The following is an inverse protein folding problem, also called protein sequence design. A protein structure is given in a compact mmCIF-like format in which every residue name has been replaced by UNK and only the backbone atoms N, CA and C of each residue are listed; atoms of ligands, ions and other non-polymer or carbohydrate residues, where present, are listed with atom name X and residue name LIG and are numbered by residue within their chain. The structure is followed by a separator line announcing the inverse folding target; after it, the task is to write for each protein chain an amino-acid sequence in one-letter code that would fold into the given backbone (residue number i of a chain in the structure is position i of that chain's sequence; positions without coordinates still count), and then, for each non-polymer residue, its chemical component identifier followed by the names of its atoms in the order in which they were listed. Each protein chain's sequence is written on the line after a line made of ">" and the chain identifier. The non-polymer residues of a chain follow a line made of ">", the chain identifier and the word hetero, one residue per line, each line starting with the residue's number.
data_IF_428348547040
#
_entry.id   IF_428348547040
#
_cell.length_a   1.000
_cell.length_b   1.000
_cell.length_c   1.000
_cell.angle_alpha   90.00
_cell.angle_beta   90.00
_cell.angle_gamma   90.00
#
_symmetry.space_group_name_H-M   'P 1'
#
loop_
_entity.id
_entity.type
_entity.pdbx_description
1 polymer ?
#
# COMPACT_ATOMS: atom_id res chain seq x y z
N UNK A 1 -38.01 12.97 -49.71
CA UNK A 1 -38.37 11.61 -49.46
C UNK A 1 -38.46 11.19 -48.14
N UNK A 2 -40.24 11.38 -47.66
CA UNK A 2 -40.95 10.52 -46.87
C UNK A 2 -40.52 9.32 -46.35
N UNK A 3 -41.92 9.84 -44.74
CA UNK A 3 -41.31 9.25 -44.00
C UNK A 3 -41.05 7.68 -43.67
N UNK A 4 -41.01 7.40 -41.99
CA UNK A 4 -41.90 6.35 -41.57
C UNK A 4 -41.26 6.75 -39.90
N UNK A 5 -42.30 7.17 -39.37
CA UNK A 5 -43.88 6.51 -38.67
C UNK A 5 -43.70 5.30 -37.76
N UNK A 6 -44.35 5.46 -36.52
CA UNK A 6 -44.73 4.49 -35.29
C UNK A 6 -43.84 4.06 -34.15
N UNK A 7 -44.44 3.40 -33.00
CA UNK A 7 -45.64 3.61 -32.78
C UNK A 7 -45.22 4.07 -30.76
N UNK A 8 -46.63 4.97 -30.12
CA UNK A 8 -47.50 4.24 -29.36
C UNK A 8 -47.47 3.64 -28.18
N UNK A 9 -47.39 4.38 -26.96
CA UNK A 9 -49.14 4.77 -26.03
C UNK A 9 -48.92 3.46 -25.01
N UNK A 10 -48.98 4.13 -23.50
CA UNK A 10 -49.66 3.85 -23.04
C UNK A 10 -49.17 2.33 -21.98
N UNK A 11 -49.06 3.19 -20.68
CA UNK A 11 -48.45 2.58 -19.23
C UNK A 11 -50.39 2.13 -18.50
N UNK A 12 -50.34 1.32 -18.41
CA UNK A 12 -52.20 0.74 -17.68
C UNK A 12 -51.70 1.10 -16.10
N UNK A 13 -53.10 2.08 -16.54
CA UNK A 13 -53.89 1.92 -14.72
C UNK A 13 -54.43 0.74 -14.56
N UNK A 14 -53.81 -0.13 -13.40
CA UNK A 14 -54.64 -1.37 -12.80
C UNK A 14 -55.39 -0.46 -11.87
N UNK A 15 -56.61 -0.75 -10.97
CA UNK A 15 -57.20 -0.65 -10.24
C UNK A 15 -57.25 -1.83 -9.50
N UNK A 16 -57.08 -2.03 -8.16
CA UNK A 16 -57.06 -3.22 -7.23
C UNK A 16 -57.62 -2.54 -6.21
N UNK A 17 -58.92 -2.64 -6.19
CA UNK A 17 -60.02 -2.21 -4.80
C UNK A 17 -59.90 -3.60 -3.94
N UNK A 18 -59.46 -3.24 -2.42
CA UNK A 18 -59.87 -4.42 -1.52
C UNK A 18 -60.16 -3.27 -0.73
N UNK A 19 -61.97 -3.84 -0.33
CA UNK A 19 -62.58 -3.43 0.71
C UNK A 19 -61.95 -3.89 2.46
N UNK A 20 -62.14 -2.81 3.59
CA UNK A 20 -61.75 -3.41 4.89
C UNK A 20 -63.46 -3.07 5.18
N UNK A 21 -64.23 -3.79 5.83
CA UNK A 21 -65.21 -3.69 6.85
C UNK A 21 -64.79 -3.32 8.34
N UNK A 22 -65.36 -2.11 8.75
CA UNK A 22 -64.60 -1.15 9.85
C UNK A 22 -64.85 -1.95 10.98
N UNK A 23 -64.50 -1.01 12.01
CA UNK A 23 -64.75 -0.39 12.99
C UNK A 23 -64.08 0.97 13.67
N UNK A 24 -65.05 2.01 14.57
CA UNK A 24 -65.01 2.82 15.10
C UNK A 24 -63.23 3.31 15.52
N UNK A 25 -63.01 4.29 15.09
CA UNK A 25 -62.72 5.28 15.75
C UNK A 25 -61.94 6.54 15.05
N UNK A 26 -62.91 7.74 15.52
CA UNK A 26 -62.19 9.31 14.82
C UNK A 26 -60.61 9.66 15.57
N UNK A 27 -59.45 9.56 14.99
CA UNK A 27 -58.36 10.42 14.86
C UNK A 27 -58.51 11.10 13.67
N UNK A 28 -58.28 12.31 14.15
CA UNK A 28 -58.02 13.31 13.20
C UNK A 28 -56.44 13.28 12.39
N UNK A 29 -56.71 12.94 10.94
CA UNK A 29 -55.95 12.91 10.11
C UNK A 29 -55.80 14.37 9.66
N UNK A 30 -53.98 14.65 10.16
CA UNK A 30 -53.08 16.18 10.31
C UNK A 30 -52.60 15.99 8.67
N UNK A 31 -53.39 16.33 7.67
CA UNK A 31 -52.91 16.82 6.75
C UNK A 31 -51.50 17.51 6.35
N UNK A 32 -50.66 17.35 6.62
CA UNK A 32 -49.27 17.65 6.38
C UNK A 32 -48.78 17.56 4.64
N UNK A 33 -48.75 18.86 4.01
CA UNK A 33 -48.56 19.45 3.07
C UNK A 33 -46.99 18.75 2.62
N UNK A 34 -46.59 17.98 1.49
CA UNK A 34 -45.41 17.50 0.99
C UNK A 34 -45.02 18.60 -0.51
N UNK A 35 -44.76 19.37 0.07
CA UNK A 35 -44.26 20.51 -0.96
C UNK A 35 -43.53 21.92 -0.63
N UNK A 36 -42.35 21.17 -0.15
CA UNK A 36 -41.22 21.85 0.04
C UNK A 36 -39.87 20.97 0.65
N UNK A 37 -39.65 20.66 -0.52
CA UNK A 37 -38.23 19.91 -0.38
C UNK A 37 -37.22 20.44 -1.61
N UNK A 38 -37.05 21.28 -1.67
CA UNK A 38 -36.29 22.21 -2.41
C UNK A 38 -34.97 21.48 -2.99
N UNK A 39 -34.76 21.53 -4.08
CA UNK A 39 -33.14 20.90 -4.83
C UNK A 39 -32.32 21.30 -4.09
N UNK A 40 -31.73 20.84 -3.06
CA UNK A 40 -30.55 20.51 -2.29
C UNK A 40 -29.67 19.68 -3.26
N UNK A 41 -29.19 20.52 -4.56
CA UNK A 41 -27.46 20.37 -5.60
C UNK A 41 -26.79 20.39 -4.57
N UNK A 42 -26.91 18.76 -3.41
CA UNK A 42 -25.22 18.89 -3.03
C UNK A 42 -24.26 19.03 -4.30
N UNK A 43 -23.63 19.71 -4.27
CA UNK A 43 -22.07 19.78 -5.64
C UNK A 43 -21.52 18.46 -4.95
N UNK A 44 -21.38 17.56 -5.40
CA UNK A 44 -20.43 16.50 -5.72
C UNK A 44 -19.30 17.05 -6.75
N UNK A 45 -18.60 18.06 -5.82
CA UNK A 45 -17.31 18.21 -5.85
C UNK A 45 -16.54 17.06 -6.41
N UNK A 46 -15.82 16.53 -7.00
CA UNK A 46 -14.49 15.30 -6.21
C UNK A 46 -13.62 15.98 -6.02
N UNK A 47 -13.69 16.09 -4.67
CA UNK A 47 -12.34 16.53 -3.81
C UNK A 47 -11.09 15.28 -4.33
N UNK A 48 -10.72 15.59 -5.27
CA UNK A 48 -9.26 14.66 -5.87
C UNK A 48 -8.73 15.79 -4.62
N UNK A 49 -8.60 15.12 -3.51
CA UNK A 49 -7.72 15.64 -2.75
C UNK A 49 -6.10 14.40 -3.29
N UNK A 50 -5.30 15.59 -3.68
CA UNK A 50 -4.03 14.81 -4.05
C UNK A 50 -3.63 14.18 -2.68
N UNK A 51 -4.06 13.10 -2.64
CA UNK A 51 -3.57 12.21 -1.61
C UNK A 51 -2.41 12.49 -1.79
N UNK A 52 -1.67 12.75 -0.23
CA UNK A 52 -0.06 12.63 0.36
C UNK A 52 0.82 10.72 -0.69
N UNK A 53 1.00 11.36 -1.48
CA UNK A 53 1.99 10.91 -2.06
C UNK A 53 3.23 9.92 -0.92
N UNK A 54 3.42 11.09 -0.01
CA UNK A 54 4.15 10.80 1.19
C UNK A 54 3.85 11.02 2.78
N UNK A 55 2.62 10.67 2.67
CA UNK A 55 2.45 10.81 4.02
C UNK A 55 2.65 9.15 4.65
N UNK A 56 3.28 9.69 6.01
CA UNK A 56 3.80 8.05 6.62
C UNK A 56 5.04 8.24 7.31
N UNK A 57 5.52 7.12 8.41
CA UNK A 57 6.90 7.28 9.07
C UNK A 57 8.03 7.39 8.16
N UNK A 58 8.13 8.44 7.27
CA UNK A 58 9.77 8.50 7.01
C UNK A 58 10.88 9.41 7.58
N UNK A 59 11.98 9.26 7.13
CA UNK A 59 12.89 9.83 7.90
C UNK A 59 13.63 11.11 7.20
N UNK A 60 13.01 11.80 8.01
CA UNK A 60 13.38 13.37 7.49
C UNK A 60 15.06 13.76 7.75
N UNK A 61 15.17 12.98 8.74
CA UNK A 61 16.62 13.13 8.89
C UNK A 61 17.63 11.79 9.30
N UNK A 62 18.25 11.36 8.36
CA UNK A 62 19.73 10.80 8.21
C UNK A 62 20.06 10.70 9.77
N UNK A 63 20.28 8.96 9.67
CA UNK A 63 21.26 8.39 10.49
C UNK A 63 22.53 8.42 10.09
N UNK A 64 23.56 9.41 10.76
CA UNK A 64 25.55 8.79 10.20
C UNK A 64 25.63 7.49 10.17
N UNK A 65 25.38 7.12 8.50
CA UNK A 65 26.41 5.68 8.51
C UNK A 65 27.77 6.27 7.27
N UNK A 66 28.94 4.88 7.61
CA UNK A 66 29.87 4.83 6.70
C UNK A 66 29.82 3.31 5.70
N UNK A 67 30.09 3.44 4.92
CA UNK A 67 30.18 2.35 3.86
C UNK A 67 31.54 1.72 4.51
N UNK A 68 32.14 0.86 4.76
CA UNK A 68 33.12 -0.34 4.89
C UNK A 68 33.49 -1.10 3.59
N UNK A 69 34.21 -1.83 3.86
CA UNK A 69 34.52 -3.06 2.63
C UNK A 69 33.66 -4.13 3.34
N UNK A 70 32.68 -4.94 2.34
CA UNK A 70 31.91 -6.33 2.83
C UNK A 70 33.06 -7.44 2.39
N UNK A 71 32.02 -8.15 2.57
CA UNK A 71 32.88 -9.61 2.55
C UNK A 71 32.87 -10.52 1.34
N UNK A 72 30.85 -10.69 0.82
CA UNK A 72 30.51 -10.85 -0.23
C UNK A 72 29.88 -9.94 -1.47
N UNK A 73 29.97 -8.65 -0.83
CA UNK A 73 29.92 -7.65 -1.76
C UNK A 73 30.78 -6.55 -1.28
N UNK A 74 31.36 -5.67 -2.16
CA UNK A 74 32.36 -4.63 -2.22
C UNK A 74 31.73 -3.64 -0.87
N UNK A 75 30.67 -3.37 -0.35
CA UNK A 75 30.17 -2.31 0.67
C UNK A 75 29.61 -3.33 1.78
N UNK A 76 29.86 -2.53 3.00
CA UNK A 76 28.54 -3.16 4.43
C UNK A 76 28.59 -1.88 4.90
N UNK A 77 27.62 -1.79 6.19
CA UNK A 77 27.39 -0.93 6.94
C UNK A 77 26.93 -1.84 8.40
N UNK A 78 28.37 -1.66 9.14
CA UNK A 78 28.24 -2.36 10.09
C UNK A 78 27.00 -1.91 11.24
N UNK A 79 27.51 -0.93 11.23
CA UNK A 79 26.94 -0.11 12.52
C UNK A 79 25.27 -0.15 12.39
N UNK A 80 24.70 -0.16 13.25
CA UNK A 80 22.82 -0.02 13.44
C UNK A 80 22.32 1.75 13.19
N UNK A 81 21.44 1.50 12.22
CA UNK A 81 21.31 2.84 11.85
C UNK A 81 19.52 3.64 13.28
N UNK A 82 19.36 2.39 13.96
CA UNK A 82 19.00 2.67 14.71
C UNK A 82 19.40 2.23 16.03
N UNK A 83 18.86 2.73 17.42
CA UNK A 83 19.40 2.64 18.52
C UNK A 83 18.32 1.22 19.04
N UNK A 84 17.61 1.05 18.55
CA UNK A 84 16.65 0.07 18.96
C UNK A 84 17.13 -1.37 18.00
N UNK A 85 16.50 -2.75 18.93
CA UNK A 85 16.99 -4.12 17.67
C UNK A 85 15.42 -3.79 17.07
N UNK A 86 15.63 -4.43 15.54
CA UNK A 86 14.80 -4.62 15.05
C UNK A 86 13.87 -5.97 15.19
N UNK A 87 12.38 -4.98 14.60
CA UNK A 87 11.15 -6.54 15.23
C UNK A 87 10.78 -7.05 13.69
N UNK A 88 11.23 -8.07 13.64
CA UNK A 88 11.00 -9.44 12.45
C UNK A 88 9.55 -9.15 11.74
N UNK A 89 8.54 -8.75 12.81
CA UNK A 89 7.52 -9.04 12.88
C UNK A 89 6.54 -7.15 11.74
N UNK A 90 7.19 -6.53 12.34
CA UNK A 90 7.43 -5.28 11.84
C UNK A 90 7.73 -5.18 10.11
N UNK A 91 9.28 -5.65 10.16
CA UNK A 91 9.63 -5.86 8.91
C UNK A 91 9.15 -6.83 7.73
N UNK A 92 8.36 -7.81 7.84
CA UNK A 92 7.38 -8.08 7.40
C UNK A 92 5.85 -7.65 6.69
N UNK A 93 5.80 -6.85 7.77
CA UNK A 93 4.43 -5.18 7.38
C UNK A 93 5.44 -4.66 6.32
N UNK A 94 6.44 -3.99 6.74
CA UNK A 94 7.20 -3.41 5.94
C UNK A 94 7.31 -3.67 4.29
N UNK A 95 7.58 -4.83 4.50
CA UNK A 95 8.12 -5.59 2.89
C UNK A 95 6.99 -5.89 1.97
N UNK A 96 5.89 -6.05 2.46
CA UNK A 96 4.85 -6.34 1.68
C UNK A 96 3.66 -5.09 1.69
N UNK A 97 3.79 -3.66 1.72
CA UNK A 97 3.31 -3.04 2.54
C UNK A 97 3.71 -2.27 0.65
N UNK A 98 2.70 -1.36 0.18
CA UNK A 98 2.87 -0.93 -1.05
C UNK A 98 3.46 0.41 -0.87
N UNK A 99 2.91 1.43 0.10
CA UNK A 99 3.19 2.36 0.03
C UNK A 99 5.00 2.53 0.85
N UNK A 100 5.27 1.50 1.00
CA UNK A 100 6.65 1.77 2.17
C UNK A 100 7.64 1.02 1.47
N UNK A 101 8.06 -0.62 2.00
CA UNK A 101 8.52 -1.26 0.90
C UNK A 101 8.90 -1.83 -0.36
N UNK A 102 7.46 -2.12 -0.32
CA UNK A 102 6.84 -2.90 -1.96
C UNK A 102 7.64 -4.38 -2.23
N UNK A 103 8.77 -4.85 -1.27
CA UNK A 103 10.02 -5.47 -1.46
C UNK A 103 9.09 -6.83 -2.45
N UNK A 104 8.19 -7.44 -2.28
CA UNK A 104 7.86 -8.47 -2.91
C UNK A 104 6.66 -7.96 -4.01
N UNK A 105 6.70 -6.62 -4.45
CA UNK A 105 6.67 -6.33 -6.04
C UNK A 105 7.84 -7.00 -7.12
N UNK A 106 9.12 -6.85 -6.46
CA UNK A 106 10.03 -7.23 -7.29
C UNK A 106 10.55 -8.91 -6.86
N UNK A 107 10.20 -9.18 -5.43
CA UNK A 107 11.51 -10.32 -5.00
C UNK A 107 10.42 -11.18 -4.80
N UNK A 108 10.81 -12.24 -5.04
CA UNK A 108 10.05 -13.63 -4.39
C UNK A 108 10.77 -13.78 -2.74
N UNK A 109 9.83 -14.30 -2.12
CA UNK A 109 10.11 -15.18 -1.04
C UNK A 109 8.89 -15.57 -0.14
N UNK A 110 9.87 -17.37 -0.56
CA UNK A 110 8.67 -18.66 -0.38
C UNK A 110 8.00 -18.43 0.66
N UNK A 111 8.83 -18.26 1.89
CA UNK A 111 8.49 -18.07 3.33
C UNK A 111 7.43 -17.63 3.88
N UNK A 112 6.82 -16.11 3.16
CA UNK A 112 6.11 -15.27 2.88
C UNK A 112 5.00 -16.09 2.07
N UNK A 113 4.88 -17.13 1.08
CA UNK A 113 3.97 -17.36 0.82
C UNK A 113 3.47 -18.58 1.84
N UNK A 114 4.50 -19.50 2.22
CA UNK A 114 4.15 -20.63 3.31
C UNK A 114 3.48 -19.98 4.62
N UNK A 115 3.88 -18.85 4.77
CA UNK A 115 3.22 -18.38 6.41
C UNK A 115 1.87 -17.99 5.87
N UNK A 116 1.05 -18.25 4.72
CA UNK A 116 0.16 -17.89 4.26
C UNK A 116 -0.86 -19.45 4.43
N UNK A 117 -0.04 -20.55 4.67
CA UNK A 117 -0.69 -21.92 4.37
C UNK A 117 -1.18 -22.06 6.42
N UNK A 118 -0.30 -21.68 7.34
CA UNK A 118 -0.07 -21.93 8.50
C UNK A 118 -0.96 -21.28 9.74
N UNK A 119 -1.75 -20.04 8.84
CA UNK A 119 -2.75 -19.43 9.82
C UNK A 119 -4.16 -19.22 8.84
N UNK A 120 -5.22 -20.31 8.88
CA UNK A 120 -6.17 -20.46 8.86
C UNK A 120 -6.11 -19.64 6.82
N UNK A 121 -7.13 -20.86 5.85
CA UNK A 121 -8.05 -20.78 4.80
C UNK A 121 -8.34 -19.38 4.63
N UNK A 122 -7.51 -18.30 3.93
CA UNK A 122 -8.01 -17.14 3.67
C UNK A 122 -6.77 -16.68 2.58
N UNK A 123 -6.85 -17.82 1.72
CA UNK A 123 -6.25 -17.52 0.21
C UNK A 123 -4.70 -17.09 -0.23
N UNK A 124 -4.34 -17.14 -1.51
CA UNK A 124 -3.15 -16.40 -2.09
C UNK A 124 -3.05 -14.85 -1.73
N UNK A 125 -3.88 -14.39 -0.81
CA UNK A 125 -4.35 -13.09 -1.00
C UNK A 125 -4.04 -12.26 -0.16
N UNK A 126 -3.41 -12.38 1.01
CA UNK A 126 -3.29 -11.76 2.11
C UNK A 126 -1.96 -11.17 1.34
N UNK A 127 -0.78 -11.71 0.97
CA UNK A 127 0.41 -10.70 0.51
C UNK A 127 0.49 -10.46 -1.30
N UNK A 128 -0.46 -11.29 -1.84
CA UNK A 128 -0.55 -11.44 -3.31
C UNK A 128 0.25 -11.69 -4.26
N UNK A 129 0.83 -11.79 -5.69
CA UNK A 129 1.73 -12.22 -6.01
C UNK A 129 3.15 -11.89 -5.73
N UNK A 130 3.99 -12.43 -6.24
CA UNK A 130 5.25 -12.25 -6.11
C UNK A 130 6.04 -11.78 -6.98
N UNK A 131 6.68 -11.06 -7.48
CA UNK A 131 7.60 -10.50 -8.69
C UNK A 131 8.65 -11.49 -8.59
N UNK A 132 9.22 -11.32 -10.09
CA UNK A 132 10.44 -11.71 -10.22
C UNK A 132 11.89 -10.92 -10.98
N UNK A 133 11.83 -9.92 -10.94
CA UNK A 133 12.30 -8.89 -11.52
C UNK A 133 13.59 -8.73 -10.78
N UNK A 134 13.72 -8.65 -8.86
CA UNK A 134 14.76 -9.19 -8.41
C UNK A 134 14.57 -10.48 -7.91
N UNK A 135 16.33 -10.78 -7.67
CA UNK A 135 16.69 -12.33 -7.24
C UNK A 135 15.59 -12.96 -6.08
N UNK A 136 15.08 -14.50 -5.97
CA UNK A 136 14.72 -14.47 -4.65
C UNK A 136 15.62 -14.24 -3.46
N UNK A 137 14.68 -13.20 -2.49
CA UNK A 137 15.48 -13.46 -0.81
C UNK A 137 15.36 -14.60 0.12
N UNK A 138 15.12 -15.75 -0.64
CA UNK A 138 15.05 -16.87 0.11
C UNK A 138 16.59 -17.31 0.14
N UNK A 139 16.65 -17.57 1.68
CA UNK A 139 18.16 -18.06 1.86
C UNK A 139 19.23 -17.13 1.89
N UNK A 140 18.73 -15.56 2.14
CA UNK A 140 20.09 -14.50 1.88
C UNK A 140 20.56 -13.91 2.92
N UNK A 141 20.06 -14.52 4.49
CA UNK A 141 21.02 -14.65 5.51
C UNK A 141 22.35 -15.42 5.27
N UNK A 142 22.37 -16.22 4.40
CA UNK A 142 23.17 -17.26 3.96
C UNK A 142 24.49 -16.69 3.14
N UNK A 143 23.48 -15.68 2.27
CA UNK A 143 24.48 -15.13 1.20
C UNK A 143 25.27 -13.58 1.62
N UNK A 144 24.67 -12.83 2.72
CA UNK A 144 24.91 -11.53 3.06
C UNK A 144 25.27 -11.47 4.24
N UNK A 145 26.28 -10.95 4.92
CA UNK A 145 26.38 -10.65 6.04
C UNK A 145 25.05 -9.47 6.61
N UNK A 146 24.74 -9.34 7.53
CA UNK A 146 23.70 -8.29 8.13
C UNK A 146 24.17 -6.75 7.98
N UNK A 147 25.67 -6.57 7.59
CA UNK A 147 26.30 -5.15 7.59
C UNK A 147 25.49 -5.10 6.14
N UNK A 148 26.28 -5.84 4.92
CA UNK A 148 26.19 -5.81 3.72
C UNK A 148 24.38 -6.23 3.37
N UNK A 149 23.60 -6.31 4.23
CA UNK A 149 22.10 -6.63 3.77
C UNK A 149 22.11 -5.12 4.42
N UNK A 150 22.19 -4.60 5.25
CA UNK A 150 22.14 -3.21 5.45
C UNK A 150 22.48 -2.24 4.42
N UNK A 151 23.74 -2.38 3.60
CA UNK A 151 24.19 -1.80 2.84
C UNK A 151 23.41 -1.66 1.34
N UNK A 152 22.81 -2.98 1.22
CA UNK A 152 21.67 -3.26 -0.10
C UNK A 152 20.45 -2.05 -0.06
N UNK A 153 19.70 -2.57 1.31
CA UNK A 153 18.61 -1.75 1.94
C UNK A 153 19.14 -0.44 1.66
N UNK A 154 20.01 0.48 1.93
CA UNK A 154 20.42 1.73 1.94
C UNK A 154 20.54 2.45 1.06
N UNK A 155 21.16 1.63 0.36
CA UNK A 155 21.78 2.63 -1.07
C UNK A 155 21.97 0.85 -2.12
N UNK A 156 21.47 0.38 -2.65
CA UNK A 156 21.66 -0.65 -3.59
C UNK A 156 22.46 -0.16 -4.67
N UNK A 157 22.32 1.01 -5.57
CA UNK A 157 23.03 1.31 -6.26
C UNK A 157 24.45 1.35 -5.40
N UNK A 158 25.07 1.50 -4.64
CA UNK A 158 25.99 1.85 -4.08
C UNK A 158 26.70 0.21 -3.34
N UNK A 159 25.67 -1.05 -3.23
CA UNK A 159 25.64 -2.14 -2.97
C UNK A 159 26.48 -3.05 -3.98
N UNK A 160 25.99 -2.38 -5.32
CA UNK A 160 26.08 -3.11 -6.32
C UNK A 160 25.95 -2.35 -7.94
N UNK A 161 27.51 -1.68 -7.74
CA UNK A 161 27.68 -0.14 -8.73
C UNK A 161 27.92 -0.75 -10.23
N UNK A 162 28.12 -2.47 -10.65
CA UNK A 162 28.10 -2.88 -11.87
C UNK A 162 27.00 -3.26 -12.24
N UNK A 163 25.48 -3.19 -11.08
CA UNK A 163 24.30 -4.16 -11.47
C UNK A 163 23.38 -3.63 -12.55
N UNK A 164 23.25 -1.98 -12.75
CA UNK A 164 22.77 -1.11 -13.16
C UNK A 164 21.62 -1.70 -12.62
N UNK A 165 21.48 -1.25 -10.98
CA UNK A 165 20.32 -2.16 -10.53
C UNK A 165 18.86 -1.18 -10.56
N UNK A 166 17.85 -1.57 -10.51
CA UNK A 166 16.60 -0.76 -10.42
C UNK A 166 15.98 -0.76 -9.15
N UNK A 167 16.69 -1.36 -8.25
CA UNK A 167 16.29 -1.75 -6.78
C UNK A 167 16.57 -0.09 -6.08
N UNK A 168 14.93 0.64 -5.45
CA UNK A 168 15.01 1.86 -5.16
C UNK A 168 16.48 1.67 -3.98
N UNK A 169 17.05 2.83 -3.58
CA UNK A 169 17.64 3.29 -2.26
C UNK A 169 16.41 3.56 -1.13
N UNK A 170 16.25 2.88 -0.06
CA UNK A 170 15.37 3.19 0.74
C UNK A 170 15.72 4.12 2.57
N UNK A 171 17.05 4.68 2.24
CA UNK A 171 17.52 5.08 3.64
C UNK A 171 19.07 6.24 2.52
N UNK A 172 17.98 6.75 1.24
CA UNK A 172 18.68 8.04 0.85
C UNK A 172 17.81 9.37 1.11
N UNK A 173 18.65 10.14 1.33
CA UNK A 173 17.90 11.74 1.43
C UNK A 173 18.36 12.56 0.71
N UNK A 174 17.56 13.22 -0.40
CA UNK A 174 18.52 14.38 -1.32
C UNK A 174 17.41 14.55 -2.77
N UNK A 175 18.08 15.00 -3.49
CA UNK A 175 17.85 15.96 -5.02
C UNK A 175 17.22 14.63 -6.15
N UNK A 176 16.70 13.86 -5.61
CA UNK A 176 15.90 13.35 -6.37
C UNK A 176 15.70 13.89 -8.24
N UNK A 177 15.37 13.71 -9.28
CA UNK A 177 15.29 14.30 -10.38
C UNK A 177 13.14 14.13 -10.35
N UNK A 178 12.83 15.29 -10.23
CA UNK A 178 11.45 15.28 -10.37
C UNK A 178 10.24 14.94 -9.74
N UNK A 179 10.99 14.91 -8.20
CA UNK A 179 10.26 14.00 -6.83
C UNK A 179 9.30 15.24 -6.53
N UNK A 180 8.40 14.58 -6.34
CA UNK A 180 7.28 15.22 -5.77
C UNK A 180 7.07 15.73 -4.76
N UNK A 181 7.23 17.04 -4.29
CA UNK A 181 7.09 18.15 -3.45
C UNK A 181 7.21 17.73 -1.98
N UNK A 182 6.17 16.71 -2.00
CA UNK A 182 6.07 16.32 -0.18
C UNK A 182 7.19 15.01 -0.11
N UNK A 183 7.64 14.85 -1.14
CA UNK A 183 8.62 13.43 -0.91
C UNK A 183 10.21 14.19 -1.07
N UNK A 184 10.16 15.57 -1.57
CA UNK A 184 11.41 15.75 -1.64
C UNK A 184 12.75 15.64 0.22
N UNK A 185 13.96 15.44 -0.51
CA UNK A 185 14.44 15.35 1.17
C UNK A 185 14.62 14.44 2.03
N UNK A 186 13.82 13.73 1.76
CA UNK A 186 13.18 12.24 2.44
C UNK A 186 13.37 10.70 2.27
N UNK A 187 14.15 9.95 2.79
CA UNK A 187 14.27 8.39 2.93
C UNK A 187 12.94 8.06 2.88
N UNK A 188 12.33 6.50 1.67
CA UNK A 188 11.02 5.99 1.52
C UNK A 188 11.26 5.45 3.19
N UNK A 189 12.15 4.93 3.79
CA UNK A 189 11.78 4.18 4.98
C UNK A 189 12.37 4.82 6.32
N UNK A 190 12.58 4.71 8.00
CA UNK A 190 13.08 5.52 8.50
C UNK A 190 14.51 4.34 9.01
N UNK A 191 15.02 4.91 9.76
CA UNK A 191 16.28 3.84 10.24
C UNK A 191 15.66 2.48 11.07
N UNK A 192 14.99 2.82 11.96
CA UNK A 192 13.95 1.95 12.29
C UNK A 192 13.58 0.86 11.24
N UNK A 193 12.51 1.53 10.40
CA UNK A 193 11.91 0.45 9.24
C UNK A 193 13.18 -0.57 8.46
N UNK A 194 14.23 -0.13 8.50
CA UNK A 194 15.59 -0.92 7.71
C UNK A 194 16.09 -1.63 8.83
N UNK A 195 16.33 -1.84 9.99
CA UNK A 195 16.71 -2.73 11.21
C UNK A 195 15.28 -3.53 10.97
N UNK A 196 14.21 -3.08 10.82
CA UNK A 196 13.20 -4.20 11.13
C UNK A 196 13.47 -5.44 10.22
N UNK A 197 13.30 -4.11 8.74
CA UNK A 197 13.73 -5.23 7.73
C UNK A 197 14.61 -6.22 7.77
N UNK A 198 15.43 -6.08 8.08
CA UNK A 198 17.09 -6.79 8.71
C UNK A 198 16.61 -7.68 9.30
N UNK A 199 15.84 -7.43 10.70
CA UNK A 199 15.40 -8.40 11.54
C UNK A 199 14.54 -9.75 11.23
N UNK A 200 13.80 -9.21 9.81
CA UNK A 200 13.07 -10.33 9.10
C UNK A 200 13.95 -11.07 8.10
N UNK A 201 14.45 -10.60 7.31
CA UNK A 201 15.87 -11.36 6.10
C UNK A 201 16.66 -11.75 6.90
N UNK A 202 17.10 -11.24 7.99
CA UNK A 202 18.18 -12.60 8.87
C UNK A 202 17.41 -14.11 9.11
N UNK A 203 16.07 -13.93 8.90
CA UNK A 203 15.73 -15.46 9.54
C UNK A 203 15.28 -16.19 8.22
N UNK A 204 15.63 -16.01 6.98
CA UNK A 204 15.50 -16.67 5.57
C UNK A 204 16.72 -16.91 5.26
N UNK A 205 16.80 -18.44 5.59
CA UNK A 205 17.90 -18.82 5.51
C UNK A 205 17.99 -20.03 4.74
#
# INVERSE_FOLDING_TARGET
>A
MKRVAEAGLTTYLMFGATRVIGSASLRKVLVISWSALLWAVVPITPAYAAGAVCDGPRADKLAAYKFVPGKAIDVAIEKPLAKVQGKSARGLKIMVNPERGNCIACHRVSAILTELDLKKSETPQKYGTHGTLGPSLDGIAGRYTIGELRAILVDAQAAFPEADTIMPPYYLAGKFVRAFQTCKDRAILSARDIEDVLAYLSKLK
#
